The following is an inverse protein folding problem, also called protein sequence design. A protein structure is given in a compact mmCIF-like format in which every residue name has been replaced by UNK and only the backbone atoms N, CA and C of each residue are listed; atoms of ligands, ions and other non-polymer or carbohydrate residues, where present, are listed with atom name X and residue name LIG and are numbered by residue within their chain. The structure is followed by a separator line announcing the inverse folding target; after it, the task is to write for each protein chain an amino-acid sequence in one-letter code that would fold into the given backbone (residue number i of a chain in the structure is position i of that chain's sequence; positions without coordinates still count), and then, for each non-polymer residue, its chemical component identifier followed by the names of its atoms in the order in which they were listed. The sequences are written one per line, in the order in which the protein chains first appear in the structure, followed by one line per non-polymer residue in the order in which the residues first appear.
data_IF_228837221631
#
_entry.id   IF_228837221631
#
_cell.length_a   1.000
_cell.length_b   1.000
_cell.length_c   1.000
_cell.angle_alpha   90.00
_cell.angle_beta   90.00
_cell.angle_gamma   90.00
#
_symmetry.space_group_name_H-M   'P 1'
#
loop_
_entity.id
_entity.type
_entity.pdbx_description
1 polymer ?
#
# COMPACT_ATOMS: atom_id res chain seq x y z
N UNK A 1 -21.11 -11.97 -4.33
CA UNK A 1 -19.64 -11.52 -4.83
C UNK A 1 -19.44 -9.95 -3.81
N UNK A 2 -20.27 -9.43 -4.04
CA UNK A 2 -20.43 -8.00 -3.71
C UNK A 2 -20.78 -7.65 -2.25
N UNK A 3 -21.67 -8.87 -1.84
CA UNK A 3 -21.56 -8.84 -0.31
C UNK A 3 -20.30 -9.13 0.55
N UNK A 4 -20.09 -10.47 0.06
CA UNK A 4 -18.69 -11.21 0.94
C UNK A 4 -17.56 -10.28 0.86
N UNK A 5 -17.31 -9.51 -0.08
CA UNK A 5 -16.24 -8.26 -0.01
C UNK A 5 -16.25 -7.19 1.06
N UNK A 6 -17.41 -6.30 1.05
CA UNK A 6 -18.11 -5.52 2.10
C UNK A 6 -18.40 -5.87 3.36
N UNK A 7 -18.61 -7.19 3.57
CA UNK A 7 -18.29 -7.57 4.98
C UNK A 7 -16.84 -8.09 5.57
N UNK A 8 -15.82 -8.19 4.83
CA UNK A 8 -14.46 -8.26 4.79
C UNK A 8 -14.48 -7.15 4.72
N UNK A 9 -14.43 -6.10 4.25
CA UNK A 9 -13.68 -4.72 4.95
C UNK A 9 -14.41 -3.98 5.88
N UNK A 10 -15.77 -4.27 6.42
CA UNK A 10 -16.34 -3.88 7.80
C UNK A 10 -15.45 -4.20 8.69
N UNK A 11 -15.83 -5.92 8.19
CA UNK A 11 -14.89 -6.67 9.80
C UNK A 11 -13.24 -6.40 9.74
N UNK A 12 -12.35 -6.30 9.01
CA UNK A 12 -11.07 -5.84 9.31
C UNK A 12 -10.99 -4.31 9.60
N UNK A 13 -12.04 -3.78 9.01
CA UNK A 13 -11.92 -1.74 9.34
C UNK A 13 -12.20 -1.89 11.03
N UNK A 14 -13.45 -2.82 11.31
CA UNK A 14 -13.72 -2.57 13.01
C UNK A 14 -12.60 -3.06 13.86
N UNK A 15 -12.17 -3.94 13.70
CA UNK A 15 -10.95 -4.67 14.15
C UNK A 15 -9.81 -3.88 14.25
N UNK A 16 -9.64 -3.54 13.19
CA UNK A 16 -8.11 -2.21 13.09
C UNK A 16 -8.69 -0.91 14.00
N UNK A 17 -9.91 -0.57 14.09
CA UNK A 17 -10.45 0.89 15.01
C UNK A 17 -10.44 0.21 16.27
N UNK A 18 -10.97 -0.71 16.62
CA UNK A 18 -11.18 -1.76 18.06
C UNK A 18 -9.19 -1.56 18.57
N UNK A 19 -8.58 -1.71 17.31
CA UNK A 19 -6.69 -2.32 18.01
C UNK A 19 -6.12 -0.57 18.23
N UNK A 20 -6.48 0.23 17.25
CA UNK A 20 -6.24 1.45 17.42
C UNK A 20 -6.77 1.83 18.49
N UNK A 21 -7.90 2.57 19.10
CA UNK A 21 -8.75 2.41 20.36
C UNK A 21 -8.02 2.21 21.46
N UNK A 22 -7.51 0.94 21.30
CA UNK A 22 -7.00 0.15 22.09
C UNK A 22 -5.19 0.35 22.97
N UNK A 23 -4.81 0.17 21.81
CA UNK A 23 -3.31 0.23 21.68
C UNK A 23 -2.77 1.86 21.50
N UNK A 24 -3.51 2.57 20.67
CA UNK A 24 -3.24 4.19 20.05
C UNK A 24 -1.74 3.92 18.93
N UNK A 25 -1.28 2.39 18.31
CA UNK A 25 -0.41 2.27 17.34
C UNK A 25 -1.20 1.71 16.36
N UNK A 26 -1.05 2.92 15.05
CA UNK A 26 -2.24 2.80 13.85
C UNK A 26 -1.16 1.94 12.83
N UNK A 27 0.25 1.94 13.07
CA UNK A 27 1.24 0.97 11.91
C UNK A 27 0.75 -0.47 12.61
N UNK A 28 1.76 -0.76 14.16
CA UNK A 28 1.23 -2.19 14.39
C UNK A 28 0.27 -3.20 14.38
N UNK A 29 -0.97 -2.22 14.66
CA UNK A 29 -2.36 -2.95 14.29
C UNK A 29 -2.46 -2.71 12.93
N UNK A 30 -1.75 -2.39 12.11
CA UNK A 30 -2.43 -2.44 10.45
C UNK A 30 -1.31 -4.15 9.99
N UNK A 31 -0.21 -3.99 10.02
CA UNK A 31 0.75 -4.39 9.92
C UNK A 31 0.58 -5.95 10.67
N UNK A 32 0.06 -6.46 11.84
CA UNK A 32 -0.26 -7.47 12.62
C UNK A 32 -1.47 -8.12 11.37
N UNK A 33 -3.04 -6.79 11.45
CA UNK A 33 -3.82 -7.71 10.86
C UNK A 33 -3.56 -8.17 9.02
N UNK A 34 -2.56 -7.24 8.70
CA UNK A 34 -2.13 -7.51 7.55
C UNK A 34 -1.71 -8.38 7.03
N UNK A 35 -0.61 -8.40 7.79
CA UNK A 35 0.56 -10.01 7.99
C UNK A 35 -0.23 -11.14 8.35
N UNK A 36 -1.05 -11.09 9.47
CA UNK A 36 -2.13 -12.54 9.36
C UNK A 36 -2.94 -12.66 8.44
N UNK A 37 -3.66 -11.86 7.64
CA UNK A 37 -4.40 -12.10 6.72
C UNK A 37 -3.75 -12.89 5.19
N UNK A 38 -2.76 -12.14 5.38
CA UNK A 38 -1.55 -12.80 4.09
C UNK A 38 -1.29 -14.11 4.53
N UNK A 39 -0.15 -14.55 5.50
CA UNK A 39 -0.02 -15.55 6.25
C UNK A 39 -1.04 -16.52 5.88
N UNK A 40 -2.38 -16.32 6.37
CA UNK A 40 -3.72 -17.22 6.15
C UNK A 40 -4.33 -17.82 5.29
N UNK A 41 -4.15 -16.81 3.81
CA UNK A 41 -4.42 -16.79 2.82
C UNK A 41 -3.55 -17.69 2.37
N UNK A 42 -1.94 -17.64 2.31
CA UNK A 42 -0.67 -18.38 1.61
C UNK A 42 -0.08 -19.69 2.30
N UNK A 43 -1.12 -19.83 3.63
CA UNK A 43 -0.99 -21.42 4.34
C UNK A 43 -2.01 -22.37 4.27
N UNK A 44 -2.99 -21.77 3.26
CA UNK A 44 -4.50 -22.16 2.93
C UNK A 44 -4.88 -22.11 1.83
N UNK A 45 -4.30 -23.55 0.97
CA UNK A 45 -5.38 -23.82 -0.49
C UNK A 45 -5.27 -23.57 -1.54
N UNK A 46 -4.75 -24.36 -2.77
CA UNK A 46 -3.94 -23.83 -3.86
C UNK A 46 -5.04 -23.25 -5.14
N UNK A 47 -5.86 -22.43 -4.67
CA UNK A 47 -6.74 -22.67 -5.76
C UNK A 47 -7.02 -20.73 -5.57
N UNK A 48 -6.50 -19.59 -5.05
CA UNK A 48 -6.33 -18.64 -4.22
C UNK A 48 -6.02 -17.09 -5.03
N UNK A 49 -5.90 -17.05 -6.43
CA UNK A 49 -4.75 -16.19 -6.81
C UNK A 49 -6.09 -15.27 -6.95
N UNK A 50 -7.25 -14.85 -7.30
CA UNK A 50 -8.26 -13.73 -7.36
C UNK A 50 -8.95 -13.14 -6.13
N UNK A 51 -8.85 -14.51 -5.49
CA UNK A 51 -9.15 -13.60 -3.83
C UNK A 51 -8.35 -13.77 -3.33
N UNK A 52 -6.88 -13.53 -3.31
CA UNK A 52 -5.39 -12.88 -2.64
C UNK A 52 -5.57 -11.41 -2.71
N UNK A 53 -5.64 -11.33 -4.09
CA UNK A 53 -6.38 -9.60 -4.47
C UNK A 53 -7.15 -9.30 -4.29
N UNK A 54 -8.24 -9.22 -4.21
CA UNK A 54 -9.76 -9.01 -3.43
C UNK A 54 -9.14 -9.08 -1.78
N UNK A 55 -8.74 -9.83 -1.29
CA UNK A 55 -8.49 -9.87 0.33
C UNK A 55 -7.62 -9.03 0.73
N UNK A 56 -6.52 -8.88 -0.21
CA UNK A 56 -5.48 -7.81 0.11
C UNK A 56 -6.12 -5.79 0.01
N UNK A 57 -6.57 -6.01 -1.23
CA UNK A 57 -7.63 -5.08 -1.62
C UNK A 57 -8.75 -4.21 -0.50
N UNK A 58 -9.44 -5.39 -0.52
CA UNK A 58 -10.37 -5.32 0.98
C UNK A 58 -9.91 -4.87 2.17
N UNK A 59 -8.81 -5.71 2.99
CA UNK A 59 -7.57 -5.14 3.92
C UNK A 59 -7.17 -3.69 3.80
N UNK A 60 -6.79 -3.63 2.37
CA UNK A 60 -5.99 -2.07 2.54
C UNK A 60 -7.30 -1.00 2.53
N UNK A 61 -8.13 -1.22 1.88
CA UNK A 61 -9.55 -0.68 1.90
C UNK A 61 -10.09 -0.45 3.15
N UNK A 62 -10.25 -1.35 3.86
CA UNK A 62 -10.84 -1.46 5.17
C UNK A 62 -9.64 -0.71 6.52
N UNK A 63 -8.59 -0.92 5.86
CA UNK A 63 -7.86 -0.16 6.99
C UNK A 63 -7.56 1.35 6.56
N UNK A 64 -7.87 1.79 5.72
CA UNK A 64 -7.62 3.29 5.21
C UNK A 64 -8.91 3.74 5.88
N UNK A 65 -10.07 3.04 5.53
CA UNK A 65 -11.40 3.71 6.17
C UNK A 65 -11.60 3.53 7.47
N UNK A 66 -10.75 2.43 8.18
CA UNK A 66 -10.46 2.78 10.07
C UNK A 66 -9.62 4.01 10.24
N UNK A 67 -8.88 4.32 9.83
CA UNK A 67 -7.49 5.71 9.91
C UNK A 67 -8.29 6.57 10.02
N UNK A 68 -8.87 6.35 8.75
CA UNK A 68 -9.90 7.80 8.56
C UNK A 68 -10.94 7.93 9.82
N UNK A 69 -11.62 7.28 9.59
CA UNK A 69 -12.80 6.73 11.52
C UNK A 69 -12.37 7.60 12.51
N UNK A 70 -10.78 6.88 12.70
CA UNK A 70 -10.15 7.13 14.08
C UNK A 70 -9.51 8.47 14.03
N UNK A 71 -9.18 9.12 13.02
CA UNK A 71 -8.79 10.30 12.58
C UNK A 71 -7.07 10.40 12.74
N UNK A 72 -6.68 9.14 12.43
CA UNK A 72 -5.29 8.59 12.25
C UNK A 72 -4.39 9.04 11.28
N UNK A 73 -3.09 8.96 11.11
CA UNK A 73 -2.11 9.26 10.16
C UNK A 73 -1.96 8.31 9.33
N UNK A 74 -2.49 8.56 7.32
CA UNK A 74 -2.31 7.99 6.58
C UNK A 74 -1.13 7.43 6.12
N UNK A 75 -0.33 8.00 6.44
CA UNK A 75 1.19 7.80 6.30
C UNK A 75 1.69 6.44 6.66
N UNK A 76 0.99 6.46 8.00
CA UNK A 76 1.40 5.23 9.08
C UNK A 76 0.63 4.26 8.57
N UNK A 77 -0.68 4.13 8.30
CA UNK A 77 -1.35 2.80 7.85
C UNK A 77 -0.40 2.71 6.51
N UNK A 78 -0.76 3.82 5.88
CA UNK A 78 0.09 2.71 4.34
C UNK A 78 1.23 2.27 4.28
N UNK A 79 2.26 2.82 5.71
CA UNK A 79 3.84 2.39 6.30
C UNK A 79 2.86 1.05 6.32
N UNK A 80 2.04 0.96 7.19
CA UNK A 80 1.61 -0.48 7.77
C UNK A 80 1.40 -1.45 7.07
N UNK A 81 0.71 -0.93 6.03
CA UNK A 81 -0.06 -1.75 5.04
C UNK A 81 1.04 -2.69 4.33
N UNK A 82 2.16 -2.05 3.46
CA UNK A 82 3.15 -2.38 2.87
C UNK A 82 4.08 -3.67 3.94
N UNK A 83 4.49 -3.28 5.03
CA UNK A 83 5.18 -3.38 5.96
C UNK A 83 4.63 -5.27 6.44
N UNK A 84 3.05 -4.74 6.59
CA UNK A 84 2.84 -6.24 6.62
C UNK A 84 2.36 -7.27 5.61
N UNK A 85 2.40 -6.49 4.33
CA UNK A 85 2.70 -7.53 3.14
C UNK A 85 3.61 -8.18 3.07
N UNK A 86 4.97 -7.42 3.21
CA UNK A 86 6.26 -8.28 2.97
C UNK A 86 6.65 -8.82 4.22
N UNK A 87 6.20 -8.48 5.21
CA UNK A 87 6.19 -9.54 6.13
C UNK A 87 5.61 -10.88 6.39
N UNK A 88 4.01 -10.61 5.79
CA UNK A 88 3.28 -11.72 5.49
C UNK A 88 3.67 -12.27 4.71
N UNK A 89 4.37 -12.24 3.31
CA UNK A 89 5.09 -12.39 2.12
C UNK A 89 6.55 -13.05 2.02
N UNK A 90 7.43 -12.88 3.33
CA UNK A 90 8.17 -13.83 3.50
C UNK A 90 8.90 -15.03 4.12
N UNK A 91 7.03 -15.19 4.96
CA UNK A 91 6.86 -16.71 5.11
C UNK A 91 7.06 -17.42 3.86
N UNK A 92 6.23 -16.76 2.68
CA UNK A 92 5.68 -17.53 1.71
C UNK A 92 6.66 -17.71 0.75
N UNK A 93 8.45 -16.86 0.89
CA UNK A 93 9.19 -16.64 0.00
C UNK A 93 8.31 -15.52 -1.29
N UNK A 94 7.42 -14.79 -1.37
CA UNK A 94 6.68 -14.19 -2.33
C UNK A 94 6.98 -12.60 -2.00
N UNK A 95 8.13 -11.91 -1.10
CA UNK A 95 8.42 -11.01 -0.98
C UNK A 95 9.41 -10.22 -2.21
N UNK A 96 8.77 -9.64 -3.37
CA UNK A 96 9.47 -9.04 -4.13
C UNK A 96 9.14 -7.55 -4.40
N UNK A 97 10.02 -6.71 -5.24
CA UNK A 97 10.24 -5.45 -5.65
C UNK A 97 8.60 -5.14 -6.22
N UNK A 98 8.43 -6.43 -7.15
CA UNK A 98 6.63 -6.48 -8.05
C UNK A 98 5.72 -6.34 -6.78
N UNK A 99 5.68 -7.28 -5.88
CA UNK A 99 4.88 -7.34 -4.72
C UNK A 99 5.04 -5.40 -3.93
N UNK A 100 5.96 -4.77 -3.74
CA UNK A 100 5.96 -3.45 -3.18
C UNK A 100 5.38 -2.95 -4.05
N UNK A 101 5.74 -2.66 -5.45
CA UNK A 101 4.81 -1.86 -6.41
C UNK A 101 3.66 -2.04 -6.43
N UNK A 102 2.95 -3.30 -6.71
CA UNK A 102 1.55 -3.35 -6.78
C UNK A 102 0.66 -3.40 -5.59
N UNK A 103 1.48 -3.44 -4.47
CA UNK A 103 0.74 -2.93 -3.11
C UNK A 103 1.10 -1.48 -3.03
N UNK A 104 1.58 -0.67 -3.32
CA UNK A 104 1.67 0.91 -3.37
C UNK A 104 0.77 1.28 -4.65
N UNK A 105 0.24 0.89 -5.62
CA UNK A 105 -0.89 1.27 -6.61
C UNK A 105 -1.67 1.01 -5.81
N UNK A 106 -2.05 -0.45 -4.93
CA UNK A 106 -3.66 -0.77 -4.78
C UNK A 106 -3.84 0.09 -3.69
N UNK A 107 -2.92 0.29 -2.47
CA UNK A 107 -3.10 1.38 -1.44
C UNK A 107 -3.59 2.72 -2.12
N UNK A 108 -2.59 3.48 -2.72
CA UNK A 108 -3.24 4.97 -3.17
C UNK A 108 -4.48 4.87 -4.07
N UNK A 109 -4.93 3.55 -5.14
CA UNK A 109 -6.28 3.18 -5.45
C UNK A 109 -7.37 3.80 -4.22
N UNK A 110 -7.14 2.80 -3.26
CA UNK A 110 -8.20 2.76 -2.26
C UNK A 110 -7.86 4.34 -1.22
N UNK A 111 -6.97 4.55 -1.23
CA UNK A 111 -6.71 6.03 -0.63
C UNK A 111 -7.41 7.11 -1.41
N UNK A 112 -7.22 7.48 -2.97
CA UNK A 112 -8.23 8.02 -3.72
C UNK A 112 -9.92 7.82 -3.49
N UNK A 113 -10.40 6.07 -3.55
CA UNK A 113 -11.38 6.07 -3.58
C UNK A 113 -12.68 6.47 -2.07
N UNK A 114 -11.33 6.54 -0.96
CA UNK A 114 -12.39 7.22 0.61
C UNK A 114 -11.71 8.59 0.58
N UNK A 115 -11.20 9.50 -0.76
CA UNK A 115 -11.24 10.80 -0.50
C UNK A 115 -9.80 10.90 0.63
N UNK A 116 -9.00 10.11 0.92
CA UNK A 116 -7.57 10.66 1.56
C UNK A 116 -6.41 11.28 0.89
N UNK A 117 -5.70 11.87 1.77
CA UNK A 117 -4.43 11.99 1.25
C UNK A 117 -3.28 11.35 0.65
N UNK A 118 -3.34 11.55 -0.55
CA UNK A 118 -2.70 10.63 -1.62
C UNK A 118 -0.51 10.80 -1.52
N UNK A 119 -0.49 12.04 -1.24
CA UNK A 119 1.08 12.28 -0.79
C UNK A 119 1.38 11.61 0.11
N UNK A 120 0.61 12.11 1.58
CA UNK A 120 1.05 11.28 2.69
C UNK A 120 0.69 10.23 2.21
N UNK A 121 -0.26 9.19 2.41
CA UNK A 121 -0.52 7.78 1.76
C UNK A 121 1.43 7.09 0.85
N UNK A 122 1.09 7.95 -0.35
CA UNK A 122 3.04 7.77 -0.94
C UNK A 122 4.18 7.93 -0.05
N UNK A 123 3.90 8.92 0.55
CA UNK A 123 5.19 8.96 1.99
C UNK A 123 5.33 7.96 2.77
N UNK A 124 4.54 7.24 3.45
CA UNK A 124 4.24 6.10 3.87
C UNK A 124 4.48 4.53 3.47
N UNK A 125 4.39 4.46 2.12
CA UNK A 125 4.15 3.38 1.29
C UNK A 125 6.09 3.83 0.75
N UNK A 126 6.56 4.59 0.58
CA UNK A 126 8.24 4.71 0.39
C UNK A 126 8.88 4.36 1.83
N UNK A 127 8.50 4.59 2.99
CA UNK A 127 9.33 4.79 4.06
C UNK A 127 9.15 3.41 4.60
N UNK A 128 7.76 2.77 4.69
CA UNK A 128 7.33 1.08 4.57
C UNK A 128 8.19 0.33 3.93
N UNK A 129 8.66 0.47 2.48
CA UNK A 129 9.06 -0.45 1.82
C UNK A 129 10.51 -0.34 2.21
N UNK A 130 11.00 0.69 2.69
CA UNK A 130 12.80 0.99 3.09
C UNK A 130 12.67 0.11 4.17
N UNK A 131 12.04 0.40 5.35
CA UNK A 131 12.01 0.00 6.09
C UNK A 131 12.01 -1.72 6.17
N UNK A 132 10.65 -2.11 5.04
CA UNK A 132 10.43 -3.55 5.24
C UNK A 132 11.58 -4.41 4.23
N UNK A 133 12.08 -3.72 3.31
CA UNK A 133 13.39 -4.36 2.48
C UNK A 133 14.84 -4.22 3.66
N UNK A 134 14.71 -3.55 4.39
CA UNK A 134 15.55 -3.87 5.85
C UNK A 134 15.90 -4.92 6.64
N UNK A 135 14.21 -5.29 6.62
CA UNK A 135 14.16 -6.18 7.41
C UNK A 135 14.10 -7.50 6.76
N UNK A 136 13.99 -7.60 5.33
CA UNK A 136 14.03 -8.57 4.43
C UNK A 136 15.92 -8.84 3.51
N UNK A 137 16.66 -8.04 4.26
CA UNK A 137 17.68 -8.15 3.42
C UNK A 137 17.74 -7.47 1.80
N UNK A 138 16.64 -7.07 1.48
CA UNK A 138 16.37 -6.45 0.04
C UNK A 138 17.41 -4.92 -0.12
N UNK A 139 17.25 -4.57 -1.26
CA UNK A 139 18.04 -3.47 -1.31
C UNK A 139 16.82 -2.21 -1.02
N UNK A 140 17.17 -1.30 -0.28
CA UNK A 140 16.32 -0.14 -0.34
C UNK A 140 16.08 0.97 -0.98
N UNK A 141 16.94 1.26 -1.45
CA UNK A 141 16.64 1.82 -3.07
C UNK A 141 15.88 1.14 -3.74
N UNK A 142 16.06 0.28 -4.09
CA UNK A 142 14.84 -0.57 -5.44
C UNK A 142 13.60 -0.44 -4.52
N UNK A 143 13.45 -1.10 -3.38
CA UNK A 143 12.00 -1.22 -2.84
C UNK A 143 11.74 0.44 -2.70
N UNK A 144 12.28 1.29 -2.19
CA UNK A 144 11.50 2.37 -1.97
C UNK A 144 11.39 3.05 -3.44
N UNK A 145 11.94 2.86 -4.64
CA UNK A 145 11.56 3.16 -6.09
C UNK A 145 10.71 2.39 -6.54
N UNK A 146 10.65 1.07 -6.44
CA UNK A 146 9.40 0.07 -6.40
C UNK A 146 8.00 0.59 -5.96
N UNK A 147 8.18 0.94 -4.53
CA UNK A 147 6.91 1.76 -4.02
C UNK A 147 6.46 3.26 -4.64
N UNK A 148 7.35 4.07 -4.82
CA UNK A 148 7.24 5.09 -5.68
C UNK A 148 6.59 4.94 -6.92
N UNK A 149 7.19 3.87 -7.95
CA UNK A 149 6.91 3.62 -9.18
C UNK A 149 5.63 3.40 -9.13
N UNK A 150 5.21 2.17 -8.03
CA UNK A 150 3.73 1.69 -7.74
C UNK A 150 2.92 2.56 -7.65
N UNK A 151 3.13 3.23 -6.59
CA UNK A 151 2.07 4.81 -5.72
C UNK A 151 1.82 5.74 -7.25
N UNK A 152 2.70 6.54 -7.78
CA UNK A 152 2.29 6.65 -9.45
C UNK A 152 2.06 6.00 -10.41
N UNK A 153 1.83 4.93 -10.50
CA UNK A 153 1.52 4.38 -11.41
C UNK A 153 -0.57 4.26 -10.84
N UNK A 154 -0.42 3.66 -9.90
CA UNK A 154 -1.67 3.94 -8.72
C UNK A 154 -2.33 5.26 -9.01
N UNK A 155 -1.64 6.32 -8.96
CA UNK A 155 -2.18 7.61 -9.22
C UNK A 155 -2.72 8.07 -11.04
N UNK A 156 -1.73 7.48 -11.34
CA UNK A 156 -1.95 7.82 -13.02
C UNK A 156 -3.01 7.35 -13.13
N UNK A 157 -3.28 6.06 -13.18
CA UNK A 157 -5.15 5.06 -13.19
C UNK A 157 -5.74 6.09 -12.81
N UNK A 158 -5.93 6.67 -11.80
CA UNK A 158 -6.87 7.50 -11.27
C UNK A 158 -6.90 8.92 -12.12
N UNK A 159 -6.31 9.60 -12.13
CA UNK A 159 -5.93 10.53 -13.28
C UNK A 159 -4.54 11.75 -13.03
N UNK A 160 -4.58 12.52 -13.93
CA UNK A 160 -3.10 13.62 -13.98
C UNK A 160 -3.01 13.84 -12.61
N UNK A 161 -3.94 14.88 -12.19
CA UNK A 161 -3.98 15.66 -10.72
C UNK A 161 -3.57 14.44 -9.59
N UNK A 162 -4.54 13.58 -9.17
CA UNK A 162 -3.47 12.37 -8.73
C UNK A 162 -2.43 11.83 -8.78
N UNK A 163 -1.92 11.82 -10.21
CA UNK A 163 -0.16 11.34 -10.28
C UNK A 163 0.63 12.43 -9.88
N UNK A 164 -0.11 13.66 -10.27
CA UNK A 164 0.82 15.11 -9.73
C UNK A 164 0.80 15.45 -8.38
N UNK A 165 -0.20 15.16 -7.39
CA UNK A 165 0.05 15.07 -5.96
C UNK A 165 1.03 14.16 -6.00
N UNK A 166 0.68 12.78 -5.94
CA UNK A 166 1.72 11.49 -5.47
C UNK A 166 2.98 12.27 -5.95
N UNK A 167 3.71 12.39 -7.65
CA UNK A 167 4.62 13.06 -7.88
C UNK A 167 5.63 13.77 -7.03
N UNK A 168 4.60 14.96 -6.64
CA UNK A 168 5.00 16.11 -5.72
C UNK A 168 5.64 15.88 -4.12
N UNK A 169 4.55 14.90 -4.00
CA UNK A 169 5.16 13.88 -2.75
C UNK A 169 6.52 13.30 -2.25
N UNK A 170 6.61 12.90 -3.57
CA UNK A 170 7.63 12.01 -3.59
C UNK A 170 8.81 12.17 -4.02
N UNK A 171 9.08 13.63 -4.92
CA UNK A 171 9.88 14.22 -5.32
C UNK A 171 10.57 14.83 -3.83
N UNK A 172 12.28 13.86 -3.66
CA UNK A 172 12.88 14.55 -2.13
C UNK A 172 13.42 13.29 -1.78
N UNK A 173 14.07 13.64 -0.52
CA UNK A 173 14.87 12.21 0.16
C UNK A 173 13.37 12.11 1.05
N UNK A 174 13.28 11.17 1.24
CA UNK A 174 12.77 9.76 2.14
C UNK A 174 12.96 9.10 2.85
N UNK A 175 13.10 9.25 4.57
CA UNK A 175 14.25 8.33 5.36
C UNK A 175 15.06 8.17 4.90
N UNK A 176 16.01 9.25 4.30
CA UNK A 176 16.98 9.33 3.99
C UNK A 176 17.54 8.64 2.50
N UNK A 177 16.88 7.79 2.29
CA UNK A 177 16.90 7.79 0.35
C UNK A 177 16.25 8.48 -0.40
N UNK A 178 17.66 8.57 -1.43
CA UNK A 178 16.97 9.42 -2.62
C UNK A 178 15.74 8.98 -3.49
N UNK A 179 14.57 9.47 -3.37
CA UNK A 179 13.30 8.71 -4.52
C UNK A 179 14.31 9.28 -6.06
N UNK A 180 14.09 7.78 -6.82
CA UNK A 180 14.75 8.36 -8.19
C UNK A 180 13.28 7.29 -8.50
N UNK A 181 11.99 8.45 -9.48
CA UNK A 181 10.96 8.14 -10.15
C UNK A 181 11.49 7.98 -11.68
N UNK A 182 11.64 6.44 -11.77
CA UNK A 182 11.69 5.61 -13.04
C UNK A 182 11.02 6.35 -13.70
N UNK A 183 10.33 7.45 -14.82
CA UNK A 183 9.52 7.49 -15.79
C UNK A 183 9.42 6.54 -16.46
N UNK A 184 8.51 6.10 -17.14
CA UNK A 184 7.97 5.90 -18.30
C UNK A 184 6.88 6.59 -19.26
N UNK A 185 7.66 7.56 -19.36
CA UNK A 185 6.34 9.29 -19.81
C UNK A 185 7.41 9.66 -20.84
N UNK A 186 7.44 8.70 -22.19
CA UNK A 186 7.75 9.30 -23.17
C UNK A 186 5.90 10.54 -23.47
N UNK A 187 5.79 11.67 -23.32
CA UNK A 187 5.04 12.20 -23.89
C UNK A 187 5.49 12.23 -25.27
N UNK A 188 4.54 10.92 -26.21
CA UNK A 188 4.31 11.08 -27.83
C UNK A 188 4.07 12.54 -28.02
N UNK A 189 4.46 13.14 -29.11
CA UNK A 189 4.09 14.35 -29.78
C UNK A 189 3.23 13.80 -30.29
N UNK A 190 1.53 14.20 -30.60
CA UNK A 190 0.19 14.02 -31.19
C UNK A 190 1.25 14.07 -32.52
N UNK A 191 0.53 13.85 -33.79
CA UNK A 191 0.79 13.96 -34.73
C UNK A 191 -0.49 15.37 -35.15
N UNK A 192 0.43 16.19 -35.66
CA UNK A 192 -0.56 17.55 -36.36
C UNK A 192 -0.76 17.27 -37.95
N UNK A 193 -1.47 17.25 -38.80
CA UNK A 193 -1.83 16.94 -40.15
C UNK A 193 -2.82 15.94 -40.67
#
# INVERSE_FOLDING_TARGET
MAREQTGLIESVKNGIVSAIKGTGDVASAVVDAVSKTVVTTFGGIGDIATSLVSATSAVAQGTIQAVMEVGGDLGSAAKGIILGVLRGTKEAGAATLETISQTAGSVIKSTAEVGGDLGTAAKGLVEGAIEGAKELGLDTMEAASAAATGALKGAGEIGSEAGEQVRNALTGTIAGVKVVLKEPFHKQPSPKS
#
